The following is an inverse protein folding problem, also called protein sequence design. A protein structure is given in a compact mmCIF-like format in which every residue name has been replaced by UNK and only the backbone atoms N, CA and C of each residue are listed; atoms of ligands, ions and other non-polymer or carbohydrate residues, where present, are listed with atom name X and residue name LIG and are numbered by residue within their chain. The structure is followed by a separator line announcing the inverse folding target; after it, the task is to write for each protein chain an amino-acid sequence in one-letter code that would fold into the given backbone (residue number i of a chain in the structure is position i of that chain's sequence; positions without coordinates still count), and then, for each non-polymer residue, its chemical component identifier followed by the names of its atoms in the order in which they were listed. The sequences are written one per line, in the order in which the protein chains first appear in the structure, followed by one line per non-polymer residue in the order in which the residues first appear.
data_IF_122149859137
#
_entry.id   IF_122149859137
#
_cell.length_a   1.000
_cell.length_b   1.000
_cell.length_c   1.000
_cell.angle_alpha   90.00
_cell.angle_beta   90.00
_cell.angle_gamma   90.00
#
_symmetry.space_group_name_H-M   'P 1'
#
loop_
_entity.id
_entity.type
_entity.pdbx_description
1 polymer ?
#
# COMPACT_ATOMS: atom_id res chain seq x y z
N UNK A 1 18.00 28.65 0.08
CA UNK A 1 17.37 28.85 1.44
C UNK A 1 16.58 27.28 2.00
N UNK A 2 17.06 26.65 2.96
CA UNK A 2 16.74 25.24 3.44
C UNK A 2 15.52 25.60 3.85
N UNK A 3 14.35 24.96 3.05
CA UNK A 3 12.76 25.05 3.68
C UNK A 3 12.96 24.09 4.74
N UNK A 4 12.82 24.49 6.12
CA UNK A 4 12.46 23.45 6.89
C UNK A 4 10.64 22.77 6.85
N UNK A 5 10.84 21.73 6.61
CA UNK A 5 9.87 20.66 6.35
C UNK A 5 8.83 20.90 7.96
N UNK A 6 7.42 21.50 7.92
CA UNK A 6 6.67 21.29 9.54
C UNK A 6 6.64 20.05 9.45
N UNK A 7 7.31 19.36 10.87
CA UNK A 7 6.73 18.01 11.34
C UNK A 7 5.00 18.41 11.89
N UNK A 8 4.42 17.17 11.46
CA UNK A 8 2.99 17.34 11.96
C UNK A 8 3.40 16.78 13.40
N UNK A 9 2.17 16.65 14.07
CA UNK A 9 1.73 16.39 15.24
C UNK A 9 1.35 14.94 15.37
N UNK A 10 2.18 13.57 16.00
CA UNK A 10 2.01 12.07 15.79
C UNK A 10 0.70 12.22 16.24
N UNK A 11 -0.25 12.62 17.13
CA UNK A 11 -1.24 12.25 17.87
C UNK A 11 -2.68 12.48 16.46
N UNK A 12 -1.98 13.52 15.78
CA UNK A 12 -3.13 13.92 15.17
C UNK A 12 -2.72 13.71 13.39
N UNK A 13 -1.82 13.18 13.05
CA UNK A 13 -1.49 12.75 12.01
C UNK A 13 -0.26 11.19 11.68
N UNK A 14 -0.56 10.55 11.31
CA UNK A 14 0.51 9.41 11.27
C UNK A 14 1.66 9.24 10.44
N UNK A 15 1.89 10.70 9.27
CA UNK A 15 2.63 11.36 8.68
C UNK A 15 3.13 12.22 9.37
N UNK A 16 4.94 12.11 8.96
CA UNK A 16 5.97 13.37 9.56
C UNK A 16 5.61 14.44 8.83
N UNK A 17 4.79 14.56 7.72
CA UNK A 17 5.09 15.88 7.31
C UNK A 17 3.36 16.09 6.50
N UNK A 18 3.45 17.28 5.96
CA UNK A 18 1.92 17.54 5.01
C UNK A 18 2.50 16.78 3.37
N UNK A 19 3.47 17.13 3.41
CA UNK A 19 3.87 16.77 1.77
C UNK A 19 3.59 15.21 1.43
N UNK A 20 4.17 14.08 2.50
CA UNK A 20 3.62 13.01 2.51
C UNK A 20 2.53 12.15 2.59
N UNK A 21 1.69 13.27 3.64
CA UNK A 21 0.12 13.11 3.80
C UNK A 21 -0.12 13.06 2.60
N UNK A 22 -0.19 14.20 2.02
CA UNK A 22 -0.54 14.98 0.51
C UNK A 22 -0.12 13.76 -0.88
N UNK A 23 0.65 13.50 -0.61
CA UNK A 23 1.32 12.18 -1.40
C UNK A 23 0.49 11.49 -1.16
N UNK A 24 0.62 10.80 0.19
CA UNK A 24 -0.22 9.41 0.25
C UNK A 24 -1.62 9.60 -0.02
N UNK A 25 -2.75 10.63 -0.35
CA UNK A 25 -3.85 10.82 -0.33
C UNK A 25 -4.00 10.94 -2.02
N UNK A 26 -2.84 11.01 -2.80
CA UNK A 26 -3.33 10.97 -4.34
C UNK A 26 -3.02 9.63 -4.33
N UNK A 27 -2.16 9.33 -3.69
CA UNK A 27 -1.96 7.96 -4.54
C UNK A 27 -3.53 7.07 -3.53
N UNK A 28 -3.36 6.94 -2.49
CA UNK A 28 -4.76 6.48 -2.07
C UNK A 28 -5.87 6.15 -2.84
N UNK A 29 -6.26 7.55 -3.26
CA UNK A 29 -7.62 8.03 -4.28
C UNK A 29 -7.32 7.04 -5.45
N UNK A 30 -6.15 6.87 -6.01
CA UNK A 30 -5.91 5.98 -7.19
C UNK A 30 -5.93 4.70 -7.06
N UNK A 31 -6.20 4.39 -6.03
CA UNK A 31 -6.06 3.15 -5.19
C UNK A 31 -7.46 2.74 -5.16
N UNK A 32 -8.54 3.29 -4.72
CA UNK A 32 -9.84 3.45 -4.63
C UNK A 32 -10.55 3.60 -6.03
N UNK A 33 -10.39 4.38 -6.88
CA UNK A 33 -10.74 4.19 -8.22
C UNK A 33 -10.09 2.99 -9.41
N UNK A 34 -9.15 2.47 -8.74
CA UNK A 34 -8.84 0.85 -9.16
C UNK A 34 -9.70 0.09 -8.75
N UNK A 35 -10.21 -0.19 -7.23
CA UNK A 35 -10.63 -1.09 -6.72
C UNK A 35 -11.98 -0.76 -7.08
N UNK A 36 -12.84 0.37 -7.23
CA UNK A 36 -14.00 0.46 -7.60
C UNK A 36 -14.54 -0.39 -8.87
N UNK A 37 -13.32 -0.30 -9.66
CA UNK A 37 -13.23 -0.89 -11.34
C UNK A 37 -12.88 -2.36 -11.77
N UNK A 38 -12.44 -2.83 -10.42
CA UNK A 38 -12.53 -4.37 -9.97
C UNK A 38 -13.51 -5.15 -9.94
N UNK A 39 -13.18 -6.56 -10.56
CA UNK A 39 -14.42 -7.19 -10.08
C UNK A 39 -14.34 -7.19 -8.61
N UNK A 40 -15.77 -7.75 -8.35
CA UNK A 40 -16.23 -8.23 -6.70
C UNK A 40 -15.87 -9.82 -6.96
N UNK A 41 -15.12 -10.31 -5.68
CA UNK A 41 -14.91 -12.13 -5.38
C UNK A 41 -15.64 -12.28 -4.08
N UNK A 42 -16.00 -13.64 -3.95
CA UNK A 42 -16.21 -14.18 -2.72
C UNK A 42 -14.83 -13.82 -1.90
N UNK A 43 -15.55 -14.31 -1.05
CA UNK A 43 -14.13 -14.19 0.56
C UNK A 43 -13.52 -15.28 0.32
N UNK A 44 -13.90 -16.29 -0.50
CA UNK A 44 -12.47 -17.65 -0.47
C UNK A 44 -12.07 -17.74 -1.86
N UNK A 45 -12.67 -17.11 -2.60
CA UNK A 45 -11.99 -16.96 -4.15
C UNK A 45 -10.85 -15.78 -3.78
N UNK A 46 -11.17 -14.69 -3.27
CA UNK A 46 -10.03 -13.90 -2.45
C UNK A 46 -8.78 -14.32 -1.71
N UNK A 47 -8.90 -15.66 -0.92
CA UNK A 47 -8.28 -16.16 0.26
C UNK A 47 -7.09 -17.19 -1.05
N UNK A 48 -7.97 -17.58 -1.73
CA UNK A 48 -7.10 -18.80 -2.62
C UNK A 48 -6.31 -17.75 -3.74
N UNK A 49 -6.52 -16.57 -4.29
CA UNK A 49 -5.78 -15.92 -4.90
C UNK A 49 -4.59 -15.43 -4.04
N UNK A 50 -5.00 -14.83 -2.81
CA UNK A 50 -3.78 -14.06 -1.62
C UNK A 50 -2.54 -15.62 -1.78
N UNK A 51 -3.16 -16.80 -1.07
CA UNK A 51 -2.22 -18.06 -0.96
C UNK A 51 -1.57 -18.31 -2.40
N UNK A 52 -2.06 -18.29 -3.75
CA UNK A 52 -1.02 -18.52 -4.32
C UNK A 52 -0.05 -17.81 -4.69
N UNK A 53 -0.55 -16.17 -4.29
CA UNK A 53 0.38 -15.06 -4.51
C UNK A 53 1.65 -15.40 -3.43
N UNK A 54 0.89 -16.06 -2.33
CA UNK A 54 2.11 -16.10 -0.94
C UNK A 54 3.14 -17.30 -1.60
N UNK A 55 2.82 -18.17 -1.81
CA UNK A 55 3.00 -18.79 -2.33
C UNK A 55 4.31 -18.85 -3.53
N UNK A 56 3.72 -18.22 -4.43
CA UNK A 56 4.98 -17.58 -5.44
C UNK A 56 6.39 -16.84 -4.72
N UNK A 57 5.74 -15.65 -3.78
CA UNK A 57 6.67 -15.19 -3.56
C UNK A 57 7.50 -15.92 -2.77
N UNK A 58 7.29 -16.65 -2.11
CA UNK A 58 7.83 -17.35 -1.30
C UNK A 58 8.92 -18.29 -1.86
N UNK A 59 8.94 -18.88 -3.15
CA UNK A 59 9.66 -19.60 -4.19
C UNK A 59 10.61 -18.70 -4.73
N UNK A 60 10.51 -17.54 -4.90
CA UNK A 60 11.35 -16.33 -5.47
C UNK A 60 12.39 -16.17 -4.71
N UNK A 61 12.08 -15.83 -3.15
CA UNK A 61 12.63 -15.65 -2.40
C UNK A 61 13.62 -16.81 -1.88
N UNK A 62 13.37 -18.00 -1.87
CA UNK A 62 14.31 -19.21 -2.19
C UNK A 62 15.26 -19.32 -3.19
N UNK A 63 14.69 -18.86 -4.24
CA UNK A 63 15.59 -19.19 -5.54
C UNK A 63 16.19 -18.45 -5.00
N UNK A 64 16.44 -17.03 -4.66
CA UNK A 64 16.90 -16.26 -4.65
C UNK A 64 18.59 -16.11 -3.77
N UNK A 65 18.20 -17.02 -2.86
CA UNK A 65 19.22 -17.83 -1.73
C UNK A 65 20.37 -18.74 -2.09
N UNK A 66 19.75 -19.06 -3.07
CA UNK A 66 21.15 -20.16 -3.61
C UNK A 66 21.37 -19.76 -4.79
#
# INVERSE_FOLDING_TARGET
MKTAVKKLDPILSAFDTKADEDAYDRWFEQQVKAGLRAPVVSHDEAMVRLDALRARLLERLRAAQN
#
